data_IF_838172205178
#
_entry.id   IF_838172205178
#
_cell.length_a   1.000
_cell.length_b   1.000
_cell.length_c   1.000
_cell.angle_alpha   90.00
_cell.angle_beta   90.00
_cell.angle_gamma   90.00
#
_symmetry.space_group_name_H-M   'P 1'
#
loop_
_entity.id
_entity.type
_entity.pdbx_description
1 polymer ?
#
# COMPACT_ATOMS: atom_id res chain seq x y z
N UNK A 1 12.10 -13.74 11.28
CA UNK A 1 11.45 -13.60 10.11
C UNK A 1 10.15 -12.40 10.43
N UNK A 2 11.21 -11.38 9.60
CA UNK A 2 9.97 -10.42 9.11
C UNK A 2 8.76 -10.18 8.48
N UNK A 3 7.92 -9.03 8.66
CA UNK A 3 6.78 -9.06 8.00
C UNK A 3 6.86 -8.16 6.81
N UNK A 4 6.27 -8.30 5.98
CA UNK A 4 5.69 -7.58 4.52
C UNK A 4 5.14 -6.10 4.80
N UNK A 5 4.95 -4.87 4.30
CA UNK A 5 4.23 -3.78 4.44
C UNK A 5 3.67 -3.55 2.85
N UNK A 6 2.35 -3.52 2.51
CA UNK A 6 2.11 -3.03 1.72
C UNK A 6 1.18 -1.38 1.95
N UNK A 7 1.85 -0.42 0.38
CA UNK A 7 1.21 0.76 0.99
C UNK A 7 0.22 1.02 -0.88
N UNK A 8 -0.36 1.59 -0.63
CA UNK A 8 -1.41 2.47 -1.81
C UNK A 8 -1.62 3.96 -1.31
N UNK A 9 -0.71 4.07 -1.91
CA UNK A 9 0.27 5.77 -1.71
C UNK A 9 -0.71 6.40 -2.43
N UNK A 10 -2.04 7.70 -1.79
CA UNK A 10 -3.15 8.60 -2.33
C UNK A 10 -2.26 10.13 -1.78
N UNK A 11 -2.72 11.25 -2.22
CA UNK A 11 -2.59 12.36 -1.84
C UNK A 11 -2.95 12.80 -0.65
N UNK A 12 -4.54 12.45 -0.09
CA UNK A 12 -4.98 13.00 0.95
C UNK A 12 -4.78 11.56 1.80
N UNK A 13 -4.84 10.87 1.58
CA UNK A 13 -5.08 9.20 2.16
C UNK A 13 -3.90 7.92 1.98
N UNK A 14 -3.61 7.20 2.77
CA UNK A 14 -2.79 6.03 2.21
C UNK A 14 -3.22 5.02 2.83
N UNK A 15 -3.31 3.90 1.78
CA UNK A 15 -4.22 2.58 2.44
C UNK A 15 -2.99 1.92 2.90
N UNK A 16 -2.52 1.29 3.64
CA UNK A 16 -1.74 -0.19 4.63
C UNK A 16 -2.14 -1.47 4.68
N UNK A 17 -1.47 -2.17 4.32
CA UNK A 17 -2.09 -3.82 4.65
C UNK A 17 -0.50 -4.31 4.95
N UNK A 18 -0.41 -5.92 6.19
CA UNK A 18 0.74 -6.10 6.53
C UNK A 18 0.50 -7.95 6.42
N UNK A 19 1.10 -7.98 6.12
CA UNK A 19 1.66 -9.76 6.88
C UNK A 19 2.10 -10.18 7.91
N UNK A 20 1.88 -11.14 8.53
CA UNK A 20 1.96 -11.85 9.81
C UNK A 20 3.48 -12.24 9.61
N UNK A 21 4.23 -12.70 10.91
CA UNK A 21 5.38 -12.65 10.94
C UNK A 21 6.07 -14.08 9.51
N UNK A 22 5.13 -15.04 9.37
CA UNK A 22 5.31 -16.26 8.81
C UNK A 22 5.08 -16.19 7.35
N UNK A 23 4.54 -14.51 6.88
CA UNK A 23 4.08 -14.41 5.56
C UNK A 23 2.95 -15.19 4.92
N UNK A 24 2.26 -15.69 6.01
CA UNK A 24 0.91 -16.74 5.13
C UNK A 24 -0.31 -15.85 5.27
N UNK A 25 -0.98 -14.53 5.96
CA UNK A 25 -1.43 -14.05 5.44
C UNK A 25 -1.22 -12.47 5.60
N UNK A 26 -2.53 -12.32 4.50
CA UNK A 26 -1.97 -10.30 4.40
C UNK A 26 -3.72 -10.03 4.88
N UNK A 27 -3.70 -8.88 5.81
CA UNK A 27 -3.81 -8.27 6.56
C UNK A 27 -4.49 -6.90 6.33
N UNK A 28 -5.75 -6.34 6.45
CA UNK A 28 -5.85 -4.57 6.18
C UNK A 28 -5.61 -3.55 7.45
N UNK A 29 -5.02 -2.90 6.89
CA UNK A 29 -4.81 -1.79 8.39
C UNK A 29 -5.40 -0.74 8.03
N UNK A 30 -5.33 -0.40 9.00
CA UNK A 30 -6.70 1.58 8.85
C UNK A 30 -6.01 2.29 7.83
N UNK A 31 -6.71 2.86 7.34
CA UNK A 31 -6.60 3.75 6.39
C UNK A 31 -5.77 5.24 6.76
N UNK A 32 -4.72 5.72 6.86
CA UNK A 32 -3.99 6.64 7.26
C UNK A 32 -4.34 8.11 6.40
N UNK A 33 -4.93 8.96 7.30
CA UNK A 33 -5.29 10.07 6.45
C UNK A 33 -3.65 11.16 6.76
N UNK A 34 -3.10 12.03 5.86
CA UNK A 34 -2.22 12.57 5.64
C UNK A 34 -2.13 13.55 5.08
N UNK A 35 -2.83 13.88 4.35
CA UNK A 35 -4.22 15.46 3.49
C UNK A 35 -2.33 15.81 2.92
N UNK A 36 -1.55 14.63 1.97
CA UNK A 36 -0.58 15.47 1.08
C UNK A 36 0.80 15.42 2.18
N UNK A 37 0.84 14.84 3.33
CA UNK A 37 2.09 14.97 4.40
C UNK A 37 2.81 13.73 4.04
N UNK A 38 3.95 13.70 3.83
CA UNK A 38 4.68 11.81 3.81
C UNK A 38 5.35 11.56 4.98
N UNK A 39 5.29 12.78 5.87
CA UNK A 39 6.39 12.53 6.91
C UNK A 39 4.71 11.80 8.01
N UNK A 40 3.48 11.67 7.58
CA UNK A 40 2.93 10.82 8.81
C UNK A 40 2.69 9.26 8.54
N UNK A 41 2.91 9.23 6.83
CA UNK A 41 3.74 7.75 6.48
C UNK A 41 4.83 7.31 6.96
N UNK A 42 5.78 7.90 7.23
CA UNK A 42 7.08 7.68 7.51
C UNK A 42 7.33 7.58 8.78
N UNK A 43 6.58 8.19 9.72
CA UNK A 43 6.42 8.21 10.87
C UNK A 43 5.61 6.86 11.70
N UNK A 44 4.26 6.06 10.79
CA UNK A 44 3.88 4.97 10.92
C UNK A 44 4.50 3.74 10.67
N UNK A 45 5.52 3.97 9.34
CA UNK A 45 6.39 3.09 9.35
C UNK A 45 7.38 2.90 10.56
N UNK A 46 8.06 3.67 10.93
CA UNK A 46 8.86 3.85 12.39
C UNK A 46 7.89 3.31 13.43
N UNK A 47 6.94 3.43 13.78
CA UNK A 47 5.72 2.97 15.01
C UNK A 47 6.33 1.17 14.60
N UNK A 48 5.65 1.24 13.50
CA UNK A 48 5.37 -0.57 12.90
C UNK A 48 6.74 -1.68 13.30
N UNK A 49 7.97 -0.54 13.03
CA UNK A 49 9.24 -0.96 13.32
C UNK A 49 9.77 -1.26 14.27
N UNK A 50 9.49 -0.41 15.59
CA UNK A 50 9.27 -0.43 16.68
C UNK A 50 8.97 -1.73 17.42
N UNK A 51 7.50 -1.66 17.19
CA UNK A 51 6.73 -3.12 17.48
C UNK A 51 6.62 -4.55 16.49
N UNK A 52 7.17 -4.43 15.48
CA UNK A 52 7.67 -5.42 14.46
C UNK A 52 8.66 -5.52 13.53
N UNK A 53 8.96 -6.67 13.37
CA UNK A 53 10.32 -6.59 12.32
C UNK A 53 9.91 -6.50 11.07
N UNK A 54 10.03 -5.44 10.15
CA UNK A 54 9.82 -5.46 8.51
C UNK A 54 11.29 -5.80 7.67
N UNK A 55 10.73 -6.38 6.47
CA UNK A 55 11.74 -7.35 5.16
C UNK A 55 11.66 -6.63 5.02
N UNK A 56 11.03 -6.19 3.84
CA UNK A 56 10.47 -4.87 3.12
C UNK A 56 9.28 -4.58 2.81
N UNK A 57 9.01 -3.34 1.66
CA UNK A 57 7.91 -2.64 1.73
C UNK A 57 7.37 -3.15 0.14
N UNK A 58 6.20 -3.15 -0.49
CA UNK A 58 5.48 -2.77 -1.56
C UNK A 58 4.66 -1.72 -1.77
N UNK A 59 5.46 -0.95 -2.34
CA UNK A 59 4.05 -0.08 -3.17
C UNK A 59 3.67 0.22 -4.29
N UNK A 60 2.01 0.13 -4.45
CA UNK A 60 1.84 0.63 -5.94
C UNK A 60 2.25 1.59 -6.57
N UNK A 61 1.91 1.63 -7.65
CA UNK A 61 2.90 2.27 -8.53
C UNK A 61 2.68 2.24 -10.16
N UNK A 62 2.01 3.86 -10.22
CA UNK A 62 1.31 3.53 -11.74
C UNK A 62 2.01 3.43 -12.64
N UNK A 63 1.87 2.40 -13.62
CA UNK A 63 2.72 2.36 -14.97
C UNK A 63 2.52 3.02 -16.33
N UNK A 64 1.25 3.51 -16.47
CA UNK A 64 0.68 4.60 -17.34
C UNK A 64 0.69 6.10 -16.84
N UNK A 65 1.58 6.69 -17.07
CA UNK A 65 1.55 8.46 -16.25
C UNK A 65 1.31 8.83 -17.32
N UNK A 66 0.41 10.17 -17.07
CA UNK A 66 -0.42 11.02 -17.72
C UNK A 66 -0.13 12.63 -16.85
N UNK A 67 -0.43 13.62 -16.86
CA UNK A 67 -0.20 14.83 -16.15
C UNK A 67 -0.51 14.55 -14.62
N UNK A 68 -1.42 14.18 -14.38
CA UNK A 68 -1.83 14.03 -12.73
C UNK A 68 -1.46 12.76 -12.43
N UNK A 69 -0.87 12.04 -12.97
CA UNK A 69 -0.39 10.15 -12.56
C UNK A 69 0.97 10.36 -12.39
N UNK A 70 1.88 11.62 -13.38
CA UNK A 70 3.15 11.84 -13.17
C UNK A 70 3.43 12.56 -11.53
N UNK A 71 2.66 13.60 -11.96
CA UNK A 71 2.88 14.14 -10.20
C UNK A 71 2.82 13.17 -9.24
N UNK A 72 1.70 11.99 -8.90
CA UNK A 72 1.72 11.43 -8.24
C UNK A 72 2.80 10.45 -8.15
N UNK A 73 3.28 10.08 -9.18
CA UNK A 73 4.05 9.30 -9.25
C UNK A 73 5.89 9.77 -8.76
N UNK A 74 5.92 11.32 -8.88
CA UNK A 74 6.88 12.23 -8.05
C UNK A 74 7.00 11.95 -6.60
N UNK A 75 5.61 11.87 -6.36
CA UNK A 75 5.68 11.56 -4.68
C UNK A 75 5.77 10.61 -4.81
N UNK A 76 5.50 9.63 -4.97
CA UNK A 76 5.57 8.34 -4.41
C UNK A 76 7.57 7.97 -4.34
N UNK A 77 8.00 8.24 -5.46
CA UNK A 77 9.25 8.13 -5.87
C UNK A 77 9.96 8.82 -4.48
N UNK A 78 9.50 9.64 -4.47
CA UNK A 78 10.16 10.80 -2.95
C UNK A 78 10.08 9.88 -1.38
N UNK A 79 8.71 9.39 -1.65
CA UNK A 79 8.28 8.38 -0.48
C UNK A 79 9.02 7.19 -0.20
N UNK A 80 9.05 6.99 -1.79
CA UNK A 80 10.56 5.74 -1.40
C UNK A 80 11.99 5.84 -0.82
N UNK A 81 12.58 6.75 -1.38
CA UNK A 81 13.70 7.39 -1.10
C UNK A 81 13.95 7.37 0.33
N UNK A 82 12.76 7.95 1.10
CA UNK A 82 12.52 8.24 2.74
C UNK A 82 12.26 6.83 3.20
N UNK A 83 11.53 6.10 2.53
CA UNK A 83 11.29 4.43 3.29
C UNK A 83 12.83 3.64 3.34
N UNK A 84 13.07 3.92 2.09
CA UNK A 84 14.45 3.25 2.07
C UNK A 84 15.99 3.70 2.67
N UNK A 85 15.78 5.20 3.50
CA UNK A 85 16.51 5.50 4.02
C UNK A 85 16.51 5.06 5.71
N UNK A 86 15.26 4.37 5.78
CA UNK A 86 14.91 3.68 7.14
C UNK A 86 15.51 2.28 6.90
N UNK A 87 16.47 1.88 5.63
CA UNK A 87 17.36 0.84 5.61
C UNK A 87 16.65 -0.29 5.33
N UNK A 88 14.91 -0.36 4.62
CA UNK A 88 14.18 -1.39 3.98
C UNK A 88 14.37 -1.17 2.96
N UNK A 89 14.10 -2.32 1.94
CA UNK A 89 13.97 -2.93 0.82
C UNK A 89 12.48 -2.16 0.47
N UNK A 90 12.46 -1.30 -0.62
CA UNK A 90 11.24 -1.47 -1.06
C UNK A 90 10.88 -1.59 -3.04
N UNK A 91 9.64 -2.22 -2.88
CA UNK A 91 9.47 -2.92 -4.29
C UNK A 91 8.02 -2.29 -4.87
N UNK A 92 8.55 -1.38 -5.91
CA UNK A 92 7.59 -0.89 -7.07
C UNK A 92 6.38 -2.15 -7.63
N UNK A 93 5.25 -2.20 -7.23
CA UNK A 93 4.06 -2.81 -8.04
C UNK A 93 3.04 -2.21 -8.95
N UNK A 94 2.46 -2.64 -10.00
CA UNK A 94 1.28 -2.36 -10.57
C UNK A 94 0.36 -2.40 -10.01
N UNK A 95 -0.41 -1.17 -9.68
CA UNK A 95 -1.49 -0.85 -9.04
C UNK A 95 -2.78 -0.82 -9.78
N UNK A 96 -2.60 -0.91 -10.72
CA UNK A 96 -3.79 -0.79 -11.74
C UNK A 96 -4.44 -2.10 -12.10
N UNK A 97 -3.86 -2.74 -11.86
CA UNK A 97 -4.39 -4.28 -11.67
C UNK A 97 -5.29 -4.94 -10.40
N UNK A 98 -4.69 -4.10 -10.07
CA UNK A 98 -4.81 -4.27 -7.82
C UNK A 98 -6.44 -3.23 -7.38
N UNK A 99 -6.58 -1.93 -8.06
CA UNK A 99 -7.50 -1.14 -8.58
C UNK A 99 -8.58 -1.65 -8.73
N UNK A 100 -8.63 -2.81 -9.54
CA UNK A 100 -9.31 -3.06 -10.81
C UNK A 100 -10.00 -4.29 -10.04
N UNK A 101 -9.19 -5.09 -8.89
CA UNK A 101 -9.94 -6.27 -8.39
C UNK A 101 -10.41 -6.05 -6.91
N UNK A 102 -10.21 -4.50 -6.34
CA UNK A 102 -10.94 -4.17 -5.15
C UNK A 102 -12.25 -3.85 -5.99
N UNK A 103 -12.69 -2.99 -6.59
CA UNK A 103 -14.11 -2.42 -7.33
C UNK A 103 -14.83 -3.64 -7.24
N UNK A 104 -14.21 -4.81 -8.29
CA UNK A 104 -14.84 -6.19 -8.23
C UNK A 104 -15.29 -6.42 -7.15
N UNK A 105 -14.41 -7.10 -6.18
CA UNK A 105 -15.05 -7.38 -4.88
C UNK A 105 -15.73 -6.75 -4.13
N UNK A 106 -15.53 -5.14 -4.41
CA UNK A 106 -17.08 -4.77 -3.58
C UNK A 106 -18.13 -4.82 -3.85
N UNK A 107 -18.61 -4.72 -5.61
CA UNK A 107 -19.32 -5.12 -6.02
C UNK A 107 -19.91 -6.23 -5.99
N UNK A 108 -19.10 -7.34 -5.53
CA UNK A 108 -19.88 -8.60 -5.29
C UNK A 108 -20.05 -8.41 -3.25
N UNK A 109 -19.19 -7.90 -2.90
CA UNK A 109 -19.91 -7.50 -1.60
C UNK A 109 -21.26 -6.83 -1.75
N UNK A 110 -21.73 -5.92 -2.51
CA UNK A 110 -22.92 -5.51 -2.17
C UNK A 110 -23.18 -3.69 -1.89
N UNK A 111 -21.32 -3.47 -2.08
CA UNK A 111 -21.32 -2.03 -1.00
C UNK A 111 -21.39 -0.79 -2.07
N UNK A 112 -22.06 0.38 -1.29
CA UNK A 112 -22.48 1.17 -2.25
C UNK A 112 -21.96 1.69 -2.73
N UNK A 113 -22.27 3.13 -3.84
CA UNK A 113 -21.57 3.84 -4.68
C UNK A 113 -20.47 4.74 -3.58
N UNK A 114 -21.37 5.34 -2.68
CA UNK A 114 -20.43 6.51 -1.99
C UNK A 114 -19.93 5.84 -1.27
N UNK A 115 -19.61 4.36 -0.11
CA UNK A 115 -18.45 3.79 0.27
C UNK A 115 -17.30 3.34 -0.59
N UNK A 116 -17.72 3.07 -1.85
CA UNK A 116 -16.81 1.90 -2.51
C UNK A 116 -15.48 3.04 -2.52
N UNK A 117 -15.00 4.12 -2.46
CA UNK A 117 -13.60 4.89 -2.23
C UNK A 117 -13.06 4.54 -1.22
N UNK A 118 -13.93 4.42 -0.09
CA UNK A 118 -12.86 4.50 1.24
C UNK A 118 -12.82 3.27 1.09
N UNK A 119 -13.43 1.97 0.86
CA UNK A 119 -13.14 0.60 0.71
C UNK A 119 -11.99 0.17 0.20
N UNK A 120 -11.92 0.59 -1.21
CA UNK A 120 -11.31 0.48 -2.28
C UNK A 120 -9.81 1.03 -1.80
N UNK A 121 -9.39 2.10 -0.75
CA UNK A 121 -8.54 2.16 -0.31
C UNK A 121 -7.64 0.88 0.73
N UNK A 122 -9.19 1.37 1.38
CA UNK A 122 -8.83 0.19 2.93
C UNK A 122 -8.05 -1.11 2.11
N UNK A 123 -9.13 -1.55 0.55
CA UNK A 123 -8.46 -3.09 0.16
C UNK A 123 -7.56 -3.23 -0.63
N UNK A 124 -7.45 -1.53 -1.15
CA UNK A 124 -6.34 -1.64 -2.54
C UNK A 124 -4.76 -2.37 -1.88
N UNK A 125 -4.16 -1.75 -1.26
CA UNK A 125 -2.92 -2.25 0.19
C UNK A 125 -2.93 -3.52 0.16
N UNK A 126 -4.24 -4.65 0.26
CA UNK A 126 -4.26 -5.93 0.75
C UNK A 126 -4.04 -6.80 -0.18
N UNK A 127 -4.61 -6.57 -1.55
CA UNK A 127 -4.89 -7.01 -2.86
C UNK A 127 -3.15 -6.79 -3.07
N UNK A 128 -2.85 -5.39 -3.08
CA UNK A 128 -1.13 -5.59 -3.80
C UNK A 128 -0.32 -6.37 -3.00
N UNK A 129 -0.94 -6.61 -1.74
CA UNK A 129 -0.07 -7.67 -0.86
C UNK A 129 -0.07 -9.02 -1.23
N UNK A 130 -1.34 -8.87 -1.50
CA UNK A 130 -1.43 -10.63 -1.88
C UNK A 130 -1.35 -10.64 -3.52
N UNK A 131 -1.19 -9.86 -4.19
CA UNK A 131 -0.33 -10.40 -5.77
C UNK A 131 1.24 -10.55 -5.09
N UNK A 132 1.59 -9.89 -4.56
CA UNK A 132 3.33 -9.86 -4.54
C UNK A 132 3.32 -11.21 -3.47
N UNK A 133 2.86 -11.65 -2.27
CA UNK A 133 3.21 -12.73 -2.03
C UNK A 133 2.87 -13.82 -2.52
N UNK A 134 1.71 -13.81 -3.97
CA UNK A 134 1.49 -14.47 -5.04
C UNK A 134 2.71 -14.72 -5.66
N UNK A 135 3.26 -13.89 -6.25
CA UNK A 135 4.51 -13.60 -6.85
C UNK A 135 5.82 -14.54 -6.89
N UNK A 136 6.34 -14.23 -5.51
CA UNK A 136 7.13 -14.73 -4.21
C UNK A 136 6.65 -16.37 -3.70
N UNK A 137 5.60 -16.55 -4.03
CA UNK A 137 5.40 -18.20 -3.72
C UNK A 137 5.16 -18.67 -2.49
N UNK A 138 4.85 -17.44 -1.46
CA UNK A 138 4.66 -17.43 -0.34
C UNK A 138 3.31 -17.78 0.27
#
# INVERSE_FOLDING_TARGET
>A
MGKILAIDYGMARVGLAITDALKITAQPMDTLETKGDADILINKIKDIMASSKLDEVVIGYPKHMNGDLSETAKKIDDVIVKIEALGLKVVKWDERLTTVMAYGAMKEMGIKQKDKKVHADRLAAMYILQDYMRSQNY
#
